data_IF_525949232951
#
_entry.id   IF_525949232951
#
_cell.length_a   1.000
_cell.length_b   1.000
_cell.length_c   1.000
_cell.angle_alpha   90.00
_cell.angle_beta   90.00
_cell.angle_gamma   90.00
#
_symmetry.space_group_name_H-M   'P 1'
#
loop_
_entity.id
_entity.type
_entity.pdbx_description
1 polymer ?
#
# COMPACT_ATOMS: atom_id res chain seq x y z
N UNK A 1 -14.38 12.19 -2.37
CA UNK A 1 -14.71 10.38 -2.63
C UNK A 1 -15.61 9.95 -2.34
N UNK A 2 -16.25 9.23 -3.01
CA UNK A 2 -17.27 8.45 -2.15
C UNK A 2 -16.76 7.18 -1.47
N UNK A 3 -18.01 6.73 -0.38
CA UNK A 3 -17.40 5.99 0.22
C UNK A 3 -17.12 4.72 0.25
N UNK A 4 -17.93 4.43 -1.13
CA UNK A 4 -17.76 2.96 -1.79
C UNK A 4 -15.97 2.62 -2.22
N UNK A 5 -15.42 3.93 -2.48
CA UNK A 5 -14.25 3.93 -3.00
C UNK A 5 -13.25 3.85 -2.03
N UNK A 6 -13.51 4.52 -0.77
CA UNK A 6 -13.29 4.64 0.09
C UNK A 6 -12.80 3.41 1.29
N UNK A 7 -14.03 2.40 0.97
CA UNK A 7 -14.02 1.05 1.55
C UNK A 7 -13.24 0.28 0.88
N UNK A 8 -13.56 0.68 -0.15
CA UNK A 8 -12.80 -0.50 -0.79
C UNK A 8 -11.27 -0.32 -0.65
N UNK A 9 -10.62 0.91 -0.74
CA UNK A 9 -9.69 1.01 -0.27
C UNK A 9 -9.00 0.49 0.66
N UNK A 10 -9.50 1.10 2.08
CA UNK A 10 -9.47 0.57 3.36
C UNK A 10 -9.60 -0.88 3.62
N UNK A 11 -10.55 -1.71 2.76
CA UNK A 11 -10.38 -2.92 2.92
C UNK A 11 -8.92 -3.77 2.09
N UNK A 12 -8.51 -3.29 1.00
CA UNK A 12 -7.14 -3.79 0.36
C UNK A 12 -5.78 -3.20 1.29
N UNK A 13 -6.03 -2.56 2.76
CA UNK A 13 -5.23 -1.91 3.66
C UNK A 13 -5.29 -3.14 4.50
N UNK A 14 -6.69 -3.97 4.87
CA UNK A 14 -7.03 -4.64 5.70
C UNK A 14 -6.33 -6.02 5.56
N UNK A 15 -6.70 -6.07 4.35
CA UNK A 15 -5.98 -7.41 3.27
C UNK A 15 -4.73 -7.88 3.47
N UNK A 16 -3.78 -6.66 3.45
CA UNK A 16 -2.57 -6.81 3.15
C UNK A 16 -1.99 -6.71 4.48
N UNK A 17 -2.61 -5.97 5.33
CA UNK A 17 -2.14 -6.31 6.59
C UNK A 17 -2.42 -7.36 7.29
N UNK A 18 -3.59 -8.21 6.99
CA UNK A 18 -3.52 -9.75 7.45
C UNK A 18 -2.47 -10.73 6.79
N UNK A 19 -1.71 -10.41 5.93
CA UNK A 19 -0.68 -10.91 5.07
C UNK A 19 -1.28 -11.09 3.61
N UNK A 20 -2.11 -10.85 3.07
CA UNK A 20 -3.11 -11.38 2.62
C UNK A 20 -2.58 -10.49 1.48
N UNK A 21 -1.33 -10.24 1.08
CA UNK A 21 -1.08 -9.15 -0.14
C UNK A 21 -1.70 -9.26 -1.41
N UNK A 22 -1.96 -10.08 -2.16
CA UNK A 22 -2.26 -10.18 -3.76
C UNK A 22 -3.69 -9.68 -3.41
N UNK A 23 -4.83 -10.46 -2.35
CA UNK A 23 -5.73 -9.73 -2.28
C UNK A 23 -5.90 -7.87 -2.10
N UNK A 24 -5.04 -7.96 -1.07
CA UNK A 24 -5.47 -6.29 -1.08
C UNK A 24 -5.01 -5.77 -2.36
N UNK A 25 -4.38 -6.06 -2.80
CA UNK A 25 -3.87 -5.77 -4.62
C UNK A 25 -4.69 -5.67 -5.26
N UNK A 26 -5.27 -6.93 -5.49
CA UNK A 26 -6.57 -6.79 -5.89
C UNK A 26 -7.45 -5.93 -5.81
N UNK A 27 -7.78 -5.37 -4.51
CA UNK A 27 -8.79 -4.46 -4.27
C UNK A 27 -8.70 -3.65 -4.95
N UNK A 28 -6.74 -2.54 -4.94
CA UNK A 28 -7.02 -1.48 -5.17
C UNK A 28 -6.74 -1.54 -7.12
N UNK A 29 -6.58 -2.50 -7.41
CA UNK A 29 -6.51 -3.17 -8.67
C UNK A 29 -7.87 -2.27 -9.47
N UNK A 30 -9.28 -3.17 -8.29
CA UNK A 30 -10.08 -2.97 -8.91
C UNK A 30 -10.66 -1.37 -8.83
N UNK A 31 -9.44 -0.50 -7.98
CA UNK A 31 -10.22 0.61 -8.25
C UNK A 31 -9.49 1.74 -9.22
N UNK A 32 -8.45 0.94 -9.30
CA UNK A 32 -7.65 0.92 -10.96
C UNK A 32 -8.78 1.11 -12.12
N UNK A 33 -8.99 0.05 -12.58
CA UNK A 33 -10.07 -0.43 -13.63
C UNK A 33 -11.21 0.70 -13.72
N UNK A 34 -11.77 1.16 -12.73
CA UNK A 34 -13.26 1.78 -12.89
C UNK A 34 -12.99 3.23 -12.78
N UNK A 35 -12.13 3.99 -11.85
CA UNK A 35 -11.59 5.13 -11.57
C UNK A 35 -10.91 6.15 -12.80
N UNK A 36 -11.20 7.05 -12.42
CA UNK A 36 -10.84 8.40 -13.58
C UNK A 36 -9.52 8.72 -13.03
N UNK A 37 -9.18 9.88 -13.59
CA UNK A 37 -7.57 9.80 -13.86
C UNK A 37 -7.41 10.37 -12.48
N UNK A 38 -7.77 11.00 -11.47
CA UNK A 38 -7.48 11.18 -10.01
C UNK A 38 -7.44 10.40 -9.24
N UNK A 39 -8.19 8.91 -9.39
CA UNK A 39 -8.40 7.90 -8.70
C UNK A 39 -6.95 6.88 -8.92
N UNK A 40 -6.97 7.24 -10.44
CA UNK A 40 -5.53 6.26 -10.66
C UNK A 40 -4.62 6.63 -10.28
N UNK A 41 -4.45 8.06 -9.77
CA UNK A 41 -3.41 9.00 -9.56
C UNK A 41 -2.96 8.44 -8.23
N UNK A 42 -4.08 8.61 -7.22
CA UNK A 42 -3.93 8.00 -5.66
C UNK A 42 -3.34 6.90 -5.68
N UNK A 43 -3.90 5.80 -6.37
CA UNK A 43 -4.18 4.54 -6.02
C UNK A 43 -2.99 4.26 -6.92
N UNK A 44 -2.23 4.39 -7.97
CA UNK A 44 -0.59 4.11 -8.80
C UNK A 44 0.20 3.67 -7.29
N UNK A 45 0.78 4.48 -6.37
CA UNK A 45 1.63 4.46 -5.85
C UNK A 45 2.00 3.00 -4.60
N UNK A 46 0.30 3.00 -4.46
CA UNK A 46 -0.33 1.63 -3.41
C UNK A 46 -0.50 0.10 -4.26
N UNK A 47 -0.48 0.39 -5.61
CA UNK A 47 -0.29 -0.77 -6.56
C UNK A 47 0.84 -0.91 -6.89
N UNK A 48 2.00 0.05 -7.03
CA UNK A 48 3.36 -0.11 -6.86
C UNK A 48 4.46 -0.62 -5.39
N UNK A 49 3.53 0.05 -4.43
CA UNK A 49 3.89 -0.71 -2.97
C UNK A 49 3.57 -2.27 -3.13
N UNK A 50 2.25 -2.66 -2.86
CA UNK A 50 2.10 -3.54 -2.68
C UNK A 50 2.81 -4.68 -4.00
N UNK A 51 2.96 -4.22 -5.02
CA UNK A 51 3.65 -4.72 -6.14
C UNK A 51 5.07 -5.19 -5.94
N UNK A 52 5.48 -4.12 -5.38
CA UNK A 52 6.91 -4.69 -4.95
C UNK A 52 6.76 -5.60 -3.57
N UNK A 53 6.55 -5.69 -2.93
CA UNK A 53 6.07 -6.64 -2.01
C UNK A 53 6.11 -8.21 -3.30
N UNK A 54 4.98 -7.71 -3.71
CA UNK A 54 5.02 -9.18 -4.24
C UNK A 54 6.23 -9.88 -5.47
N UNK A 55 6.61 -9.16 -5.57
CA UNK A 55 7.72 -9.57 -6.83
C UNK A 55 9.18 -9.36 -5.63
N UNK A 56 9.02 -9.68 -4.24
CA UNK A 56 10.18 -10.15 -3.59
C UNK A 56 9.51 -11.27 -2.87
N UNK A 57 8.51 -11.63 -2.48
CA UNK A 57 7.68 -12.88 -2.60
C UNK A 57 8.27 -14.08 -3.26
N UNK A 58 7.96 -13.39 -5.00
CA UNK A 58 8.01 -14.15 -6.34
C UNK A 58 9.91 -14.45 -6.60
N UNK A 59 10.54 -13.56 -5.88
CA UNK A 59 12.11 -13.79 -5.56
C UNK A 59 12.43 -13.11 -7.06
N UNK A 60 11.90 -12.11 -7.48
CA UNK A 60 12.11 -11.15 -9.02
C UNK A 60 12.71 -10.10 -7.63
N UNK A 61 14.02 -9.89 -7.73
CA UNK A 61 14.80 -8.41 -6.85
C UNK A 61 14.25 -7.66 -7.93
N UNK A 62 14.79 -7.26 -9.25
CA UNK A 62 15.18 -6.12 -10.27
C UNK A 62 13.71 -5.55 -10.20
N UNK A 63 12.74 -6.17 -10.03
CA UNK A 63 11.01 -5.73 -10.25
C UNK A 63 10.96 -5.26 -9.08
N UNK A 64 11.36 -5.77 -7.53
CA UNK A 64 11.15 -5.64 -6.05
C UNK A 64 11.50 -4.14 -6.28
N UNK A 65 12.85 -3.68 -6.42
CA UNK A 65 13.49 -2.53 -6.72
C UNK A 65 12.67 -1.54 -7.56
N UNK A 66 12.68 -1.75 -9.01
CA UNK A 66 11.87 -0.75 -9.68
C UNK A 66 10.31 -0.18 -9.27
N UNK A 67 9.61 -1.33 -8.63
CA UNK A 67 8.89 -0.75 -8.06
C UNK A 67 8.67 0.18 -6.31
N UNK A 68 9.28 -0.35 -5.75
CA UNK A 68 9.56 0.34 -4.60
C UNK A 68 10.43 1.57 -5.12
N UNK A 69 10.83 2.30 -5.90
CA UNK A 69 11.45 2.92 -6.16
C UNK A 69 10.02 4.48 -6.45
N UNK A 70 9.21 3.35 -7.27
CA UNK A 70 7.94 4.35 -8.26
C UNK A 70 7.20 4.29 -7.14
N UNK A 71 7.00 3.48 -6.11
CA UNK A 71 5.97 3.80 -5.12
C UNK A 71 6.35 4.89 -4.03
N UNK A 72 7.76 5.11 -3.62
CA UNK A 72 8.32 5.99 -2.95
C UNK A 72 7.80 7.41 -3.49
N UNK A 73 8.24 7.20 -5.12
CA UNK A 73 7.82 8.76 -6.00
C UNK A 73 6.24 9.38 -6.07
N UNK A 74 5.44 8.14 -6.07
CA UNK A 74 3.87 8.37 -6.27
C UNK A 74 3.58 9.09 -4.76
N UNK A 75 4.21 7.84 -4.03
CA UNK A 75 3.15 8.44 -2.56
C UNK A 75 3.81 9.73 -1.98
N UNK A 76 4.96 9.78 -2.32
CA UNK A 76 5.38 11.38 -1.72
C UNK A 76 4.30 12.20 -2.34
N UNK A 77 3.80 11.87 -3.48
CA UNK A 77 2.60 13.18 -4.15
C UNK A 77 1.44 13.35 -4.06
N UNK A 78 1.19 12.12 -3.05
CA UNK A 78 -0.34 12.19 -2.76
C UNK A 78 -0.87 12.64 -1.11
N UNK A 79 -1.49 13.66 -1.39
CA UNK A 79 -2.31 14.03 -0.31
C UNK A 79 -3.28 13.29 0.33
N UNK A 80 -4.73 12.70 -0.82
CA UNK A 80 -5.51 11.71 -0.20
C UNK A 80 -5.35 11.07 1.09
N UNK A 81 -4.59 9.97 0.52
CA UNK A 81 -3.78 9.17 1.38
C UNK A 81 -3.51 9.41 3.02
N UNK A 82 -2.77 10.79 3.00
CA UNK A 82 -2.85 10.60 4.16
C UNK A 82 -3.30 11.00 5.58
N UNK A 83 -4.25 11.11 4.92
CA UNK A 83 -5.56 11.20 5.62
C UNK A 83 -6.44 10.31 6.36
N UNK A 84 -5.63 8.85 5.69
CA UNK A 84 -6.37 7.57 5.95
C UNK A 84 -5.17 6.49 6.16
N UNK A 85 -4.52 6.41 5.57
CA UNK A 85 -3.21 6.01 6.52
C UNK A 85 -1.74 6.70 6.60
N UNK A 86 -1.09 6.15 7.79
CA UNK A 86 0.08 6.69 7.67
C UNK A 86 1.32 6.63 6.69
N UNK A 87 1.19 7.45 5.73
CA UNK A 87 2.46 7.69 4.55
C UNK A 87 3.50 7.70 4.59
N UNK A 88 3.80 8.30 5.65
CA UNK A 88 5.36 8.03 5.62
C UNK A 88 6.26 7.01 6.35
N UNK A 89 4.86 6.43 6.93
CA UNK A 89 5.56 5.07 7.60
C UNK A 89 5.72 4.21 6.42
N UNK A 90 4.52 4.62 5.33
CA UNK A 90 4.59 3.80 4.46
C UNK A 90 6.32 3.74 3.45
N UNK A 91 6.45 5.12 3.21
CA UNK A 91 7.60 5.84 2.61
C UNK A 91 8.82 5.00 2.98
N UNK A 92 8.67 5.25 4.39
CA UNK A 92 9.73 4.60 5.46
C UNK A 92 10.45 3.22 5.19
N UNK A 93 9.24 2.69 5.01
CA UNK A 93 9.32 0.84 5.22
C UNK A 93 10.07 0.62 3.86
N UNK A 94 9.25 1.65 3.08
CA UNK A 94 9.50 1.15 1.48
C UNK A 94 10.63 1.41 0.81
N UNK A 95 11.16 2.25 1.33
CA UNK A 95 12.61 2.73 1.25
C UNK A 95 13.78 2.04 2.10
N UNK A 96 13.35 1.35 3.39
CA UNK A 96 13.83 0.80 3.87
C UNK A 96 14.26 -0.73 2.94
N UNK A 97 13.04 -1.10 2.73
CA UNK A 97 13.00 -2.87 2.06
C UNK A 97 13.59 -2.27 0.57
N UNK A 98 13.72 -1.14 0.17
CA UNK A 98 14.30 -1.17 -1.39
C UNK A 98 15.93 -0.99 -0.91
N UNK A 99 16.25 -0.14 0.04
CA UNK A 99 17.95 -0.53 0.34
C UNK A 99 18.42 -1.78 0.65
N UNK A 100 17.68 -2.20 1.86
CA UNK A 100 18.21 -4.02 1.57
C UNK A 100 18.15 -4.92 0.54
N UNK A 101 17.12 -4.63 -0.20
CA UNK A 101 17.20 -5.20 -1.84
C UNK A 101 18.23 -4.99 -2.45
N UNK A 102 18.86 -3.80 -2.40
CA UNK A 102 20.04 -3.89 -3.02
C UNK A 102 21.37 -4.11 -2.75
N UNK A 103 20.96 -4.30 -0.81
CA UNK A 103 22.61 -4.75 -0.14
C UNK A 103 22.47 -6.15 -0.55
N UNK A 104 23.94 -6.68 -1.61
CA UNK A 104 24.29 -7.99 -1.42
C UNK A 104 24.42 -8.71 -0.38
N UNK A 105 24.33 -8.15 1.13
CA UNK A 105 24.41 -8.93 1.93
C UNK A 105 23.27 -9.80 2.39
N UNK A 106 22.59 -9.25 2.00
CA UNK A 106 20.96 -9.99 2.35
C UNK A 106 20.32 -10.56 1.34
N UNK A 107 19.87 -11.75 1.84
CA UNK A 107 19.50 -13.12 1.22
C UNK A 107 17.67 -12.52 0.33
N UNK A 108 17.52 -13.73 -0.88
CA UNK A 108 16.00 -13.10 -0.60
C UNK A 108 14.97 -14.23 0.36
N UNK A 109 15.88 -14.37 0.94
CA UNK A 109 14.74 -15.76 2.55
C UNK A 109 14.85 -14.11 3.63
N UNK A 110 15.89 -13.44 3.67
CA UNK A 110 15.99 -12.26 4.39
C UNK A 110 15.09 -11.22 4.07
N UNK A 111 15.15 -10.62 2.58
CA UNK A 111 14.06 -9.70 2.36
C UNK A 111 12.54 -10.19 2.34
N UNK A 112 12.25 -10.97 1.81
CA UNK A 112 11.17 -12.17 2.31
C UNK A 112 10.70 -11.99 3.88
N UNK A 113 11.29 -12.45 4.59
CA UNK A 113 10.85 -11.80 5.95
C UNK A 113 10.56 -10.66 6.73
N UNK A 114 11.49 -9.66 5.78
CA UNK A 114 11.13 -8.34 6.39
C UNK A 114 10.10 -7.31 5.67
N UNK A 115 9.54 -8.05 4.45
CA UNK A 115 8.47 -7.59 3.29
C UNK A 115 7.24 -8.10 4.26
N UNK A 116 7.00 -9.17 4.58
CA UNK A 116 6.03 -9.93 5.20
C UNK A 116 5.38 -8.88 6.65
N UNK A 117 6.43 -8.78 7.09
CA UNK A 117 6.35 -7.57 8.56
C UNK A 117 5.28 -6.06 8.03
N UNK A 118 5.56 -5.36 6.95
CA UNK A 118 5.43 -4.39 6.57
C UNK A 118 4.06 -4.26 6.56
N UNK A 119 3.22 -2.90 7.14
CA UNK A 119 2.23 -2.63 7.64
C UNK A 119 1.65 -1.68 7.33
N UNK A 120 0.33 -1.35 7.33
CA UNK A 120 0.07 -0.08 6.65
C UNK A 120 -0.85 0.56 7.91
N UNK A 121 -0.36 1.49 8.43
CA UNK A 121 -1.56 1.95 9.30
C UNK A 121 -2.37 2.92 9.15
N UNK A 122 -3.59 2.29 9.70
CA UNK A 122 -4.62 3.34 9.30
C UNK A 122 -4.61 4.36 10.36
N UNK A 123 -4.92 5.39 10.44
CA UNK A 123 -4.65 6.49 11.27
C UNK A 123 -5.69 7.14 11.41
N UNK A 124 -7.13 7.19 11.08
CA UNK A 124 -8.01 8.05 11.00
C UNK A 124 -9.17 6.64 11.61
N UNK A 125 -9.63 7.21 13.18
CA UNK A 125 -10.58 6.27 13.92
C UNK A 125 -11.77 5.86 12.86
N UNK A 126 -12.40 6.69 12.47
CA UNK A 126 -13.79 6.89 11.48
C UNK A 126 -13.39 6.32 10.44
N UNK A 127 -11.96 6.00 9.44
CA UNK A 127 -12.61 5.46 8.40
C UNK A 127 -11.78 3.43 8.80
N UNK A 128 -12.43 3.38 10.05
CA UNK A 128 -12.04 1.90 10.42
C UNK A 128 -13.51 1.31 10.42
N UNK A 129 -14.33 1.37 9.69
CA UNK A 129 -15.54 0.96 8.83
C UNK A 129 -16.06 0.82 9.63
N UNK A 130 -16.26 0.35 9.86
CA UNK A 130 -16.75 0.80 10.22
C UNK A 130 -17.55 1.59 10.36
N UNK A 131 -17.99 1.51 10.58
CA UNK A 131 -18.40 2.14 10.39
C UNK A 131 -18.57 3.54 10.98
N UNK A 132 -19.16 3.36 11.48
CA UNK A 132 -19.27 3.64 11.93
C UNK A 132 -19.27 4.86 11.70
N UNK A 133 -18.92 5.20 10.87
CA UNK A 133 -17.83 6.06 10.96
C UNK A 133 -18.81 7.19 9.46
N UNK A 134 -19.72 7.38 9.57
CA UNK A 134 -19.34 8.36 8.49
C UNK A 134 -20.55 8.19 8.96
N UNK A 135 -20.67 7.82 9.84
CA UNK A 135 -21.04 8.24 9.86
C UNK A 135 -21.48 8.51 10.47
N UNK A 136 -21.14 8.56 11.15
CA UNK A 136 -21.14 8.91 11.45
C UNK A 136 -21.29 9.81 11.70
N UNK A 137 -21.00 9.91 11.06
CA UNK A 137 -20.39 10.61 10.83
C UNK A 137 -20.75 11.21 11.18
N UNK A 138 -20.35 11.68 11.64
CA UNK A 138 -20.63 11.96 11.43
C UNK A 138 -20.31 11.57 11.60
N UNK A 139 -20.56 11.54 12.07
CA UNK A 139 -20.81 11.22 11.84
C UNK A 139 -20.67 10.95 11.85
#
# INVERSE_FOLDING_TARGET
>A
MNSKILDTFISGVELFNKGETLAGHAKWESLWKVGDLEIRKWIKGWLQFSGSILNVFAKKREGAIYLAGKSINNLSDEGISSSIVDVDXAITDMSNLREILKNDSYTLEDTNVIARVIKIKLISFKYKRGVDFLMTSEH
#
